data_IF_721218074811
#
_entry.id   IF_721218074811
#
_cell.length_a   1.000
_cell.length_b   1.000
_cell.length_c   1.000
_cell.angle_alpha   90.00
_cell.angle_beta   90.00
_cell.angle_gamma   90.00
#
_symmetry.space_group_name_H-M   'P 1'
#
loop_
_entity.id
_entity.type
_entity.pdbx_description
1 polymer ?
#
# COMPACT_ATOMS: atom_id res chain seq x y z
N UNK A 1 -23.63 2.95 10.08
CA UNK A 1 -22.17 3.64 9.36
C UNK A 1 -21.83 2.75 7.84
N UNK A 2 -22.21 3.62 6.58
CA UNK A 2 -21.48 3.08 5.61
C UNK A 2 -20.30 2.96 5.86
N UNK A 3 -19.97 1.91 5.15
CA UNK A 3 -18.00 1.36 5.07
C UNK A 3 -18.07 2.34 3.76
N UNK A 4 -17.11 3.07 4.20
CA UNK A 4 -16.49 3.39 3.33
C UNK A 4 -15.49 2.88 2.03
N UNK A 5 -15.27 3.16 0.82
CA UNK A 5 -14.75 2.13 0.11
C UNK A 5 -13.07 2.89 -0.14
N UNK A 6 -12.17 1.81 -0.39
CA UNK A 6 -10.33 2.18 -0.74
C UNK A 6 -10.76 3.68 -1.06
N UNK A 7 -11.53 3.43 -2.57
CA UNK A 7 -11.41 4.44 -3.34
C UNK A 7 -11.84 5.94 -2.91
N UNK A 8 -12.84 5.74 -1.89
CA UNK A 8 -13.26 7.03 -1.26
C UNK A 8 -12.18 7.57 -0.26
N UNK A 9 -11.37 7.10 0.32
CA UNK A 9 -10.54 7.00 1.45
C UNK A 9 -9.68 8.25 0.50
N UNK A 10 -9.10 7.31 -0.24
CA UNK A 10 -7.86 7.53 -0.99
C UNK A 10 -8.30 9.17 -1.60
N UNK A 11 -9.06 9.46 -2.05
CA UNK A 11 -9.68 10.86 -3.04
C UNK A 11 -10.01 11.71 -2.09
N UNK A 12 -10.44 11.14 -0.75
CA UNK A 12 -10.73 12.26 0.14
C UNK A 12 -9.02 12.92 0.61
N UNK A 13 -7.76 12.18 0.50
CA UNK A 13 -7.00 12.94 0.57
C UNK A 13 -6.30 13.68 -0.29
N UNK A 14 -6.76 13.71 -1.19
CA UNK A 14 -6.61 14.42 -2.74
C UNK A 14 -6.97 16.23 -2.78
N UNK A 15 -6.06 16.82 -2.74
CA UNK A 15 -6.78 18.60 -2.72
C UNK A 15 -7.20 18.27 -3.97
N UNK A 16 -6.72 18.09 -5.47
CA UNK A 16 -7.19 18.56 -6.48
C UNK A 16 -7.24 17.21 -7.42
N UNK A 17 -7.70 17.05 -8.45
CA UNK A 17 -7.52 16.16 -9.92
C UNK A 17 -7.93 14.45 -8.77
N UNK A 18 -8.76 14.85 -8.00
CA UNK A 18 -8.68 13.46 -7.54
C UNK A 18 -8.62 12.27 -8.28
N UNK A 19 -10.10 11.99 -8.99
CA UNK A 19 -10.40 11.43 -10.05
C UNK A 19 -9.77 10.71 -10.49
N UNK A 20 -8.48 12.31 -11.41
CA UNK A 20 -7.14 11.43 -12.40
C UNK A 20 -5.91 11.07 -11.55
N UNK A 21 -6.11 11.65 -10.08
CA UNK A 21 -4.56 11.11 -9.68
C UNK A 21 -4.99 10.00 -8.79
N UNK A 22 -6.06 9.38 -8.35
CA UNK A 22 -6.38 7.88 -8.04
C UNK A 22 -5.83 6.91 -8.61
N UNK A 23 -6.16 7.40 -10.46
CA UNK A 23 -5.83 5.55 -10.74
C UNK A 23 -4.60 5.55 -11.10
N UNK A 24 -3.81 6.74 -11.30
CA UNK A 24 -1.94 7.05 -10.94
C UNK A 24 -1.32 6.21 -9.49
N UNK A 25 -2.18 6.60 -8.38
CA UNK A 25 -1.94 6.00 -7.28
C UNK A 25 -1.83 4.47 -7.10
N UNK A 26 -3.07 3.90 -7.52
CA UNK A 26 -3.15 2.85 -7.19
C UNK A 26 -2.79 1.91 -8.50
N UNK A 27 -2.33 2.41 -9.45
CA UNK A 27 -2.04 2.19 -10.21
C UNK A 27 -0.15 2.05 -10.04
N UNK A 28 0.56 2.81 -9.54
CA UNK A 28 1.71 3.17 -8.49
C UNK A 28 1.96 1.61 -7.21
N UNK A 29 1.03 1.66 -6.74
CA UNK A 29 1.03 0.88 -5.73
C UNK A 29 0.94 -0.76 -5.72
N UNK A 30 0.24 -0.58 -7.09
CA UNK A 30 -0.44 -2.15 -7.36
C UNK A 30 0.79 -2.55 -8.39
N UNK A 31 1.80 -2.05 -8.94
CA UNK A 31 2.82 -2.26 -9.66
C UNK A 31 4.25 -2.22 -9.28
N UNK A 32 4.64 -3.35 -9.08
CA UNK A 32 5.87 -4.14 -9.19
C UNK A 32 7.35 -3.08 -9.63
N UNK A 33 8.11 -2.46 -9.00
CA UNK A 33 8.79 -1.29 -9.07
C UNK A 33 9.91 -1.32 -10.42
N UNK A 34 10.32 -2.61 -10.84
CA UNK A 34 10.78 -3.07 -12.10
C UNK A 34 9.62 -2.96 -13.15
N UNK A 35 8.55 -3.14 -13.04
CA UNK A 35 7.39 -2.87 -13.76
C UNK A 35 6.81 -1.12 -14.29
N UNK A 36 7.47 -0.34 -13.29
CA UNK A 36 7.02 1.43 -13.28
C UNK A 36 7.34 1.65 -14.37
N UNK A 37 7.18 0.91 -15.78
CA UNK A 37 7.64 1.75 -16.77
C UNK A 37 7.02 2.78 -17.67
N UNK A 38 7.48 3.53 -18.56
CA UNK A 38 6.30 4.28 -19.73
C UNK A 38 5.77 3.61 -20.33
N UNK A 39 6.06 2.32 -20.72
CA UNK A 39 5.03 1.67 -21.40
C UNK A 39 3.47 1.03 -20.46
N UNK A 40 4.06 0.41 -19.36
CA UNK A 40 2.99 -0.39 -19.02
C UNK A 40 2.11 0.93 -18.40
N UNK A 41 2.72 2.16 -18.16
CA UNK A 41 1.88 3.33 -17.62
C UNK A 41 0.72 3.52 -18.91
N UNK A 42 1.14 3.72 -19.76
CA UNK A 42 0.68 4.25 -21.06
C UNK A 42 -0.52 3.01 -21.49
N UNK A 43 -0.51 2.12 -21.31
CA UNK A 43 -1.48 0.56 -21.43
C UNK A 43 -2.36 0.54 -20.38
N UNK A 44 -1.98 0.86 -19.01
CA UNK A 44 -2.55 -0.05 -17.88
C UNK A 44 -2.93 1.88 -17.02
N UNK A 45 -3.10 2.90 -16.76
CA UNK A 45 -2.99 4.06 -16.48
C UNK A 45 -3.54 5.55 -16.84
N UNK A 46 -2.70 5.47 -18.71
CA UNK A 46 -2.89 7.16 -18.94
C UNK A 46 -4.14 7.27 -19.34
N UNK A 47 -5.10 6.52 -20.09
CA UNK A 47 -5.93 6.67 -19.90
C UNK A 47 -7.44 6.75 -19.13
N UNK A 48 -6.76 6.68 -17.68
CA UNK A 48 -7.77 6.85 -16.63
C UNK A 48 -7.04 8.39 -15.87
N UNK A 49 -5.67 8.79 -16.02
CA UNK A 49 -5.13 9.56 -15.35
C UNK A 49 -5.02 10.96 -15.87
N UNK A 50 -5.61 10.88 -17.64
CA UNK A 50 -4.93 11.87 -18.40
C UNK A 50 -4.13 12.61 -18.25
N UNK A 51 -2.69 11.69 -17.69
CA UNK A 51 -1.45 12.34 -17.73
C UNK A 51 -0.12 11.60 -18.07
N UNK A 52 0.74 12.43 -18.57
CA UNK A 52 1.89 11.61 -19.39
C UNK A 52 2.48 11.48 -18.51
N UNK A 53 3.15 10.37 -18.62
CA UNK A 53 3.98 9.45 -17.39
C UNK A 53 5.22 10.32 -16.75
N UNK A 54 5.72 11.10 -17.51
CA UNK A 54 6.69 11.73 -17.13
C UNK A 54 6.35 12.73 -15.78
N UNK A 55 4.98 13.53 -16.44
CA UNK A 55 4.26 14.52 -15.49
C UNK A 55 4.01 13.81 -14.45
N UNK A 56 3.70 12.06 -14.64
CA UNK A 56 2.73 12.02 -12.79
C UNK A 56 4.02 11.50 -12.18
N UNK A 57 5.40 11.17 -12.88
CA UNK A 57 6.20 10.70 -12.02
C UNK A 57 6.83 11.87 -11.27
N UNK A 58 7.12 12.77 -11.88
CA UNK A 58 8.16 13.94 -11.78
C UNK A 58 7.15 14.86 -10.52
N UNK A 59 5.83 14.97 -11.26
CA UNK A 59 5.23 16.48 -10.29
C UNK A 59 3.84 15.93 -9.54
N UNK A 60 3.50 14.72 -9.30
CA UNK A 60 2.67 13.90 -8.17
C UNK A 60 3.19 13.24 -7.49
N UNK A 61 4.12 12.79 -7.61
CA UNK A 61 4.81 12.16 -6.40
C UNK A 61 5.41 13.36 -5.82
N UNK A 62 5.80 14.16 -5.30
CA UNK A 62 6.21 15.35 -5.05
C UNK A 62 5.26 15.68 -3.88
N UNK A 63 4.37 15.60 -4.25
CA UNK A 63 3.14 16.40 -3.99
C UNK A 63 2.78 15.78 -2.37
N UNK A 64 2.54 16.55 -1.16
CA UNK A 64 2.51 16.24 0.19
C UNK A 64 1.08 15.49 0.09
N UNK A 65 0.34 15.50 -0.58
CA UNK A 65 -1.39 14.83 -0.31
C UNK A 65 -1.71 13.63 -1.25
N UNK A 66 -0.29 13.43 -2.29
CA UNK A 66 0.11 12.31 -2.90
C UNK A 66 0.65 11.49 -2.63
N UNK A 67 1.49 12.10 -1.73
CA UNK A 67 2.78 10.55 -0.72
C UNK A 67 1.35 10.16 0.53
N UNK A 68 1.13 11.44 1.02
CA UNK A 68 -0.19 10.94 2.08
C UNK A 68 -1.38 9.94 1.58
N UNK A 69 -1.61 10.05 0.43
CA UNK A 69 -2.44 8.68 -0.11
C UNK A 69 -1.77 7.87 -0.67
N UNK A 70 -0.72 7.81 -0.97
CA UNK A 70 0.17 6.49 -0.92
C UNK A 70 -0.01 5.96 0.32
N UNK A 71 0.61 5.99 1.02
CA UNK A 71 0.74 5.82 2.72
C UNK A 71 -0.13 5.25 2.88
N UNK A 72 -1.50 6.08 2.52
CA UNK A 72 -2.56 4.78 3.04
C UNK A 72 -3.37 3.80 2.12
N UNK A 73 -3.07 4.56 0.92
CA UNK A 73 -3.19 2.70 0.01
C UNK A 73 -2.21 1.80 0.35
N UNK A 74 -1.06 1.72 0.61
CA UNK A 74 0.01 0.76 1.01
C UNK A 74 -0.38 0.46 2.67
N UNK A 75 -1.22 1.15 3.61
CA UNK A 75 -1.81 0.49 4.74
C UNK A 75 -2.32 -0.82 4.58
N UNK A 76 -4.03 -0.41 3.54
CA UNK A 76 -4.79 -1.07 3.28
C UNK A 76 -4.56 -1.97 3.07
N UNK A 77 -3.50 -1.94 1.81
CA UNK A 77 -3.11 -3.31 1.00
C UNK A 77 -1.90 -3.91 1.80
N UNK A 78 -1.61 -3.56 2.81
CA UNK A 78 -0.59 -4.54 4.04
C UNK A 78 -1.79 -5.40 4.87
N UNK A 79 -2.25 -4.46 5.04
CA UNK A 79 -3.49 -5.70 5.41
C UNK A 79 -4.21 -6.56 4.64
N UNK A 80 -4.83 -6.70 3.73
CA UNK A 80 -4.52 -7.76 2.64
C UNK A 80 -3.41 -8.81 2.61
N UNK A 81 -2.34 -7.96 2.38
CA UNK A 81 -1.33 -8.85 2.41
C UNK A 81 -1.25 -9.67 3.98
N UNK A 82 -1.22 -9.21 4.56
CA UNK A 82 -1.17 -10.45 5.90
C UNK A 82 -2.14 -11.34 6.52
N UNK A 83 -3.42 -10.87 5.54
CA UNK A 83 -4.20 -11.96 5.97
C UNK A 83 -3.99 -13.49 4.80
N UNK A 84 -3.08 -12.82 3.48
CA UNK A 84 -2.70 -13.73 2.55
C UNK A 84 -1.31 -14.85 3.80
N UNK A 85 -0.74 -13.81 4.16
CA UNK A 85 0.77 -14.42 4.72
C UNK A 85 0.09 -15.77 5.58
N UNK A 86 -0.63 -15.15 6.29
CA UNK A 86 -1.40 -15.82 7.75
C UNK A 86 -2.00 -17.05 7.47
N UNK A 87 -2.79 -16.68 6.49
CA UNK A 87 -3.41 -18.21 5.46
C UNK A 87 -2.65 -19.21 5.44
N UNK A 88 -1.66 -18.86 4.48
CA UNK A 88 -0.40 -19.57 3.56
C UNK A 88 0.79 -19.97 4.95
N UNK A 89 0.85 -19.67 5.49
CA UNK A 89 1.63 -19.70 7.10
C UNK A 89 0.86 -20.97 7.87
N UNK A 90 -0.48 -20.83 7.91
CA UNK A 90 -1.72 -21.76 8.42
C UNK A 90 -1.35 -23.32 7.76
N UNK A 91 -1.67 -23.14 6.56
CA UNK A 91 -1.73 -24.17 5.32
C UNK A 91 -0.33 -24.96 5.33
N UNK A 92 0.84 -24.08 5.76
CA UNK A 92 2.20 -24.83 5.91
C UNK A 92 2.05 -25.68 7.24
N UNK A 93 1.50 -25.12 8.24
CA UNK A 93 1.59 -25.26 9.79
C UNK A 93 1.06 -27.17 9.34
N UNK A 94 -0.46 -26.91 9.13
CA UNK A 94 -1.63 -27.99 9.08
C UNK A 94 -1.26 -29.10 8.21
N UNK A 95 -1.03 -28.60 7.05
CA UNK A 95 -1.13 -29.71 5.79
C UNK A 95 0.16 -30.12 5.98
N UNK A 96 1.25 -29.29 5.87
CA UNK A 96 3.12 -29.72 5.65
C UNK A 96 3.60 -30.01 6.72
N UNK A 97 2.98 -29.89 8.35
CA UNK A 97 3.48 -29.92 9.55
C UNK A 97 4.83 -29.15 9.39
N UNK A 98 4.85 -28.23 9.25
CA UNK A 98 5.93 -26.99 8.72
C UNK A 98 6.07 -25.94 10.78
N UNK A 99 6.93 -27.00 11.54
CA UNK A 99 6.99 -26.43 12.70
C UNK A 99 7.45 -25.19 13.00
N UNK A 100 7.84 -24.20 12.07
CA UNK A 100 8.15 -22.93 11.90
C UNK A 100 7.27 -22.12 11.20
N UNK A 101 6.35 -22.44 10.42
CA UNK A 101 5.23 -21.63 10.26
C UNK A 101 4.14 -22.14 10.98
N UNK A 102 3.54 -22.69 11.89
CA UNK A 102 2.95 -23.12 13.47
C UNK A 102 3.60 -22.21 14.34
N UNK A 103 4.91 -21.61 14.47
CA UNK A 103 5.54 -21.18 15.76
C UNK A 103 5.09 -19.47 15.40
N UNK A 104 5.34 -19.28 14.06
CA UNK A 104 5.22 -18.21 13.23
C UNK A 104 3.21 -17.81 13.83
N UNK A 105 2.62 -18.92 13.13
CA UNK A 105 0.96 -18.26 13.71
C UNK A 105 0.76 -18.14 14.60
N UNK A 106 1.34 -18.97 16.38
CA UNK A 106 1.44 -19.11 17.29
C UNK A 106 1.44 -17.82 17.83
N UNK A 107 2.87 -17.17 17.40
CA UNK A 107 3.56 -15.84 17.51
C UNK A 107 2.78 -14.34 16.86
N UNK A 108 2.34 -14.63 15.79
CA UNK A 108 1.31 -13.66 14.74
C UNK A 108 0.17 -13.62 15.51
N UNK A 109 -0.68 -14.44 15.88
CA UNK A 109 -2.29 -14.60 17.09
C UNK A 109 -1.92 -14.01 18.56
N UNK A 110 -0.30 -13.44 18.69
CA UNK A 110 0.06 -12.93 20.02
C UNK A 110 0.30 -11.41 19.76
N UNK A 111 -0.09 -11.11 18.56
CA UNK A 111 0.18 -9.50 18.50
C UNK A 111 -1.05 -8.97 18.08
N UNK A 112 -1.34 -7.94 18.46
CA UNK A 112 -2.43 -7.19 18.69
C UNK A 112 -3.44 -6.78 17.10
N UNK A 113 -2.71 -7.22 15.92
CA UNK A 113 -3.31 -7.76 14.71
C UNK A 113 -4.99 -7.89 15.04
N UNK A 114 -5.53 -8.65 16.15
CA UNK A 114 -6.60 -9.91 16.44
C UNK A 114 -7.22 -8.32 17.37
N UNK A 115 -6.55 -7.16 17.94
CA UNK A 115 -7.14 -6.50 19.06
C UNK A 115 -8.02 -5.31 18.01
N UNK A 116 -8.90 -4.53 18.77
CA UNK A 116 -9.92 -3.93 18.32
C UNK A 116 -8.96 -2.36 17.95
N UNK A 117 -8.02 -2.14 17.33
CA UNK A 117 -7.14 -0.72 17.59
C UNK A 117 -6.57 -0.47 16.08
N UNK A 118 -7.59 0.45 15.69
CA UNK A 118 -6.59 1.05 14.13
C UNK A 118 -5.47 1.51 14.18
N UNK A 119 -4.91 1.98 15.73
CA UNK A 119 -3.98 2.80 15.35
C UNK A 119 -2.35 1.95 15.08
N UNK A 120 -2.55 0.52 15.20
CA UNK A 120 -1.25 -0.17 15.70
C UNK A 120 -0.62 -0.54 14.09
N UNK A 121 -1.90 -0.53 12.96
CA UNK A 121 -0.87 -0.83 11.53
C UNK A 121 0.33 0.52 10.85
N UNK A 122 -0.16 1.61 11.72
CA UNK A 122 1.00 2.99 11.44
C UNK A 122 2.08 2.84 12.38
N UNK A 123 2.14 1.75 13.56
CA UNK A 123 3.61 1.57 14.58
C UNK A 123 4.43 0.63 13.56
N UNK A 124 3.65 -0.59 13.02
CA UNK A 124 4.74 -1.38 12.27
C UNK A 124 4.57 -0.57 10.88
N UNK A 125 4.31 0.03 9.97
CA UNK A 125 4.67 1.08 8.83
C UNK A 125 5.67 1.81 9.06
N UNK A 126 6.26 1.90 10.36
CA UNK A 126 7.10 3.18 10.80
C UNK A 126 8.52 2.39 10.86
N UNK A 127 8.10 1.12 11.12
CA UNK A 127 9.57 0.04 11.55
C UNK A 127 10.01 -0.50 9.79
N UNK A 128 9.14 -0.17 8.58
CA UNK A 128 10.27 -0.68 7.66
C UNK A 128 10.91 0.89 6.79
N UNK A 129 11.60 0.45 6.17
CA UNK A 129 12.82 1.54 5.94
C UNK A 129 12.08 2.04 4.19
N UNK A 130 11.20 2.47 3.93
CA UNK A 130 10.99 2.52 2.66
C UNK A 130 12.06 3.78 1.94
N UNK A 131 13.17 3.47 1.12
CA UNK A 131 13.69 3.91 0.90
C UNK A 131 13.54 5.43 -0.01
N UNK A 132 12.30 5.57 -0.65
CA UNK A 132 11.77 6.68 -1.19
C UNK A 132 11.43 7.93 -0.35
N UNK A 133 11.64 7.22 0.88
CA UNK A 133 11.31 8.33 2.04
C UNK A 133 12.37 9.53 2.55
N UNK A 134 13.65 9.17 2.44
CA UNK A 134 14.94 9.05 2.81
C UNK A 134 15.40 10.70 2.26
N UNK A 135 15.11 11.21 1.34
CA UNK A 135 14.99 12.55 0.90
C UNK A 135 14.24 13.69 1.55
N UNK A 136 13.97 14.21 2.42
CA UNK A 136 13.47 15.43 2.59
C UNK A 136 14.78 16.02 4.83
N UNK A 137 15.04 14.66 4.76
CA UNK A 137 15.34 15.65 6.30
C UNK A 137 16.96 15.64 6.25
N UNK A 138 17.52 17.33 5.83
CA UNK A 138 19.04 17.26 5.27
C UNK A 138 18.75 19.33 5.39
N UNK A 139 18.81 19.25 6.63
CA UNK A 139 19.63 20.94 7.36
C UNK A 139 19.06 22.04 6.48
#
# INVERSE_FOLDING_TARGET
MKSRTTKETIMEKLDVNSNKIYPFIKWYVDTSKKDRTKENFNKDCKSCCGCEFENAMQNWLIREDVQSAIKEYMKQKRFVKIIEIYNAMCTKAIEKGDTNAAKWVVDFSKSDFFEDGEDEMDDYLSNIDIPALKKSGGK
#
